data_IF_514654801324
#
_entry.id   IF_514654801324
#
_cell.length_a   1.000
_cell.length_b   1.000
_cell.length_c   1.000
_cell.angle_alpha   90.00
_cell.angle_beta   90.00
_cell.angle_gamma   90.00
#
_symmetry.space_group_name_H-M   'P 1'
#
loop_
_entity.id
_entity.type
_entity.pdbx_description
1 polymer ?
#
# COMPACT_ATOMS: atom_id res chain seq x y z
N UNK A 1 4.48 14.48 -46.88
CA UNK A 1 5.71 14.66 -46.16
C UNK A 1 4.91 14.64 -44.73
N UNK A 2 5.14 13.46 -43.46
CA UNK A 2 4.53 13.36 -42.98
C UNK A 2 4.80 14.27 -41.39
N UNK A 3 3.82 14.38 -41.01
CA UNK A 3 3.35 15.06 -39.81
C UNK A 3 3.26 14.79 -38.57
N UNK A 4 3.31 13.19 -38.91
CA UNK A 4 2.23 12.16 -37.84
C UNK A 4 3.24 11.45 -37.06
N UNK A 5 4.90 11.71 -36.77
CA UNK A 5 5.58 10.44 -35.57
C UNK A 5 6.31 11.07 -34.93
N UNK A 6 6.03 12.49 -34.82
CA UNK A 6 6.76 13.00 -33.71
C UNK A 6 5.62 13.06 -32.07
N UNK A 7 4.56 13.11 -31.75
CA UNK A 7 3.53 12.82 -31.15
C UNK A 7 3.69 11.69 -29.79
N UNK A 8 4.64 10.78 -30.32
CA UNK A 8 4.69 9.84 -29.75
C UNK A 8 6.01 9.00 -28.56
N UNK A 9 7.09 10.35 -28.53
CA UNK A 9 8.38 9.82 -28.07
C UNK A 9 8.07 11.22 -26.89
N UNK A 10 7.85 10.48 -25.83
CA UNK A 10 7.81 11.06 -24.56
C UNK A 10 6.75 10.99 -23.52
N UNK A 11 6.11 9.55 -23.74
CA UNK A 11 5.38 8.72 -22.42
C UNK A 11 6.20 8.10 -21.87
N UNK A 12 7.12 8.83 -20.72
CA UNK A 12 7.60 7.58 -20.11
C UNK A 12 6.53 6.41 -19.36
N UNK A 13 7.09 5.26 -19.55
CA UNK A 13 6.30 4.51 -18.72
C UNK A 13 5.95 4.83 -17.42
N UNK A 14 4.09 5.14 -16.80
CA UNK A 14 4.22 5.16 -15.68
C UNK A 14 5.10 4.72 -14.45
N UNK A 15 5.24 3.38 -14.71
CA UNK A 15 5.70 2.52 -13.48
C UNK A 15 5.29 1.03 -14.13
N UNK A 16 6.07 -0.19 -13.03
CA UNK A 16 5.74 -1.17 -13.50
C UNK A 16 4.28 -1.94 -12.21
N UNK A 17 3.85 -2.57 -12.86
CA UNK A 17 2.52 -3.14 -12.60
C UNK A 17 2.92 -3.65 -11.18
N UNK A 18 3.01 -3.57 -9.70
CA UNK A 18 2.90 -4.17 -8.47
C UNK A 18 1.43 -4.89 -8.03
N UNK A 19 1.57 -5.82 -6.85
CA UNK A 19 0.50 -6.14 -6.16
C UNK A 19 0.92 -6.33 -4.44
N UNK A 20 -0.12 -6.11 -3.70
CA UNK A 20 0.14 -6.38 -2.25
C UNK A 20 -0.42 -7.33 -2.35
N UNK A 21 0.72 -8.79 -1.29
CA UNK A 21 0.93 -9.76 -1.25
C UNK A 21 -0.59 -10.21 -0.62
N UNK A 22 -0.75 -9.11 0.66
CA UNK A 22 -2.33 -9.41 1.04
C UNK A 22 -3.62 -9.71 0.27
N UNK A 23 -3.51 -9.48 -0.84
CA UNK A 23 -4.63 -9.74 -2.14
C UNK A 23 -4.91 -11.62 -2.40
N UNK A 24 -3.81 -12.19 -1.89
CA UNK A 24 -4.01 -13.72 -1.57
C UNK A 24 -2.92 -14.42 -0.37
N UNK A 25 -3.47 -14.23 0.37
CA UNK A 25 -2.22 -14.59 1.70
C UNK A 25 -3.21 -15.93 1.87
N UNK A 26 -4.19 -16.49 1.51
CA UNK A 26 -4.10 -17.79 1.80
C UNK A 26 -3.47 -18.94 0.83
N UNK A 27 -3.44 -18.59 -0.32
CA UNK A 27 -2.46 -18.88 -1.57
C UNK A 27 -1.12 -19.01 -1.31
N UNK A 28 -0.35 -17.97 -0.98
CA UNK A 28 0.98 -18.30 -0.44
C UNK A 28 1.34 -18.75 0.75
N UNK A 29 0.25 -18.82 1.83
CA UNK A 29 0.40 -19.94 2.62
C UNK A 29 0.43 -21.48 2.15
N UNK A 30 -0.44 -21.47 1.64
CA UNK A 30 -0.44 -23.05 0.81
C UNK A 30 0.94 -22.78 -0.28
N UNK A 31 0.88 -22.64 -0.98
CA UNK A 31 1.84 -22.83 -2.12
C UNK A 31 2.39 -21.28 -2.36
N UNK A 32 3.37 -21.06 -1.98
CA UNK A 32 4.25 -19.65 -2.08
C UNK A 32 5.13 -19.19 -3.36
N UNK A 33 5.46 -20.71 -4.49
CA UNK A 33 6.00 -20.13 -5.70
C UNK A 33 4.76 -20.86 -6.47
N UNK A 34 3.64 -20.97 -6.38
CA UNK A 34 2.07 -20.85 -7.44
C UNK A 34 2.27 -19.90 -7.38
N UNK A 35 1.72 -19.13 -6.38
CA UNK A 35 1.30 -17.99 -5.76
C UNK A 35 2.17 -16.91 -6.97
N UNK A 36 3.49 -17.30 -6.77
CA UNK A 36 4.59 -15.87 -7.79
C UNK A 36 4.17 -16.55 -9.35
N UNK A 37 4.54 -17.66 -9.40
CA UNK A 37 4.39 -18.03 -11.11
C UNK A 37 2.67 -17.88 -11.45
N UNK A 38 1.96 -18.03 -10.91
CA UNK A 38 0.66 -16.96 -11.03
C UNK A 38 0.69 -15.51 -11.44
N UNK A 39 1.47 -14.78 -10.70
CA UNK A 39 1.13 -13.27 -10.68
C UNK A 39 2.34 -13.01 -12.02
N UNK A 40 3.97 -14.02 -12.20
CA UNK A 40 4.69 -13.79 -12.97
C UNK A 40 3.52 -13.79 -14.41
N UNK A 41 2.68 -14.81 -14.68
CA UNK A 41 2.16 -15.30 -15.75
C UNK A 41 1.25 -13.68 -16.28
N UNK A 42 0.74 -13.00 -15.09
CA UNK A 42 -0.23 -11.77 -15.36
C UNK A 42 0.53 -11.03 -15.51
N UNK A 43 1.29 -11.01 -15.51
CA UNK A 43 2.59 -9.92 -16.09
C UNK A 43 2.81 -8.80 -15.03
N UNK A 44 2.46 -9.11 -13.65
CA UNK A 44 2.95 -8.11 -12.52
C UNK A 44 4.92 -8.64 -12.17
N UNK A 45 5.55 -7.32 -11.49
CA UNK A 45 6.61 -7.14 -11.68
C UNK A 45 6.89 -6.69 -10.48
N UNK A 46 6.25 -6.08 -9.54
CA UNK A 46 6.59 -5.63 -8.25
C UNK A 46 5.36 -6.21 -6.95
N UNK A 47 5.99 -6.73 -6.15
CA UNK A 47 5.44 -7.07 -4.79
C UNK A 47 5.69 -6.22 -3.97
N UNK A 48 4.47 -6.48 -2.74
CA UNK A 48 4.47 -5.55 -1.58
C UNK A 48 4.33 -6.65 -0.49
N UNK A 49 5.42 -6.30 0.54
CA UNK A 49 5.20 -8.01 1.33
C UNK A 49 4.79 -6.65 2.72
N UNK A 50 4.30 -7.94 3.31
CA UNK A 50 3.69 -7.20 4.29
C UNK A 50 4.05 -8.44 5.72
N UNK A 51 4.21 -7.82 6.95
CA UNK A 51 4.60 -8.64 8.34
C UNK A 51 3.27 -9.02 9.07
N UNK A 52 3.70 -9.61 9.98
CA UNK A 52 4.72 -9.16 10.75
C UNK A 52 5.80 -10.31 9.86
N UNK A 53 7.17 -9.66 10.45
CA UNK A 53 8.59 -10.47 10.05
C UNK A 53 9.19 -11.28 11.42
N UNK A 54 10.17 -11.61 10.86
CA UNK A 54 11.05 -12.40 12.51
C UNK A 54 11.55 -11.28 13.36
N UNK A 55 11.65 -10.49 12.78
CA UNK A 55 12.37 -9.22 13.62
C UNK A 55 11.22 -8.38 14.24
N UNK A 56 9.78 -8.50 13.85
CA UNK A 56 9.05 -7.30 14.41
C UNK A 56 8.58 -7.42 15.80
N UNK A 57 8.08 -6.65 16.50
CA UNK A 57 7.54 -6.51 17.49
C UNK A 57 6.97 -7.43 18.08
N UNK A 58 6.78 -8.07 19.21
CA UNK A 58 5.96 -9.14 20.08
C UNK A 58 4.62 -9.03 19.78
N UNK A 59 4.47 -7.95 20.10
CA UNK A 59 2.79 -7.10 20.23
C UNK A 59 2.42 -7.03 18.62
N UNK A 60 3.10 -7.09 17.57
CA UNK A 60 2.48 -7.49 15.79
C UNK A 60 2.86 -8.85 15.61
N UNK A 61 3.71 -9.83 16.54
CA UNK A 61 3.10 -11.26 16.17
C UNK A 61 1.83 -11.85 16.68
N UNK A 62 1.92 -11.91 17.89
CA UNK A 62 1.11 -11.68 19.11
C UNK A 62 -0.70 -11.27 18.50
N UNK A 63 -0.32 -10.18 17.93
CA UNK A 63 -1.83 -9.75 17.06
C UNK A 63 -2.21 -10.85 15.97
N UNK A 64 -0.99 -10.83 15.57
CA UNK A 64 -1.06 -11.68 13.61
C UNK A 64 -1.66 -13.07 14.02
N UNK A 65 -1.18 -13.67 15.32
CA UNK A 65 -1.69 -14.87 15.83
C UNK A 65 -3.20 -14.71 15.84
N UNK A 66 -4.23 -13.67 16.81
CA UNK A 66 -4.99 -13.63 16.99
C UNK A 66 -5.89 -13.59 15.38
N UNK A 67 -5.33 -12.38 14.50
CA UNK A 67 -5.74 -12.00 13.25
C UNK A 67 -5.76 -13.17 12.01
N UNK A 68 -4.78 -13.89 12.19
CA UNK A 68 -4.77 -15.45 11.29
C UNK A 68 -5.36 -16.58 11.59
N UNK A 69 -6.04 -17.02 13.16
CA UNK A 69 -7.11 -17.57 13.29
C UNK A 69 -8.07 -16.94 12.87
N UNK A 70 -8.33 -16.07 12.64
CA UNK A 70 -10.13 -15.32 12.79
C UNK A 70 -9.83 -15.00 10.83
N UNK A 71 -8.98 -14.85 9.98
CA UNK A 71 -8.78 -14.92 8.48
C UNK A 71 -8.53 -16.06 7.98
N UNK A 72 -8.25 -17.41 8.87
CA UNK A 72 -7.90 -18.73 7.97
C UNK A 72 -6.54 -18.95 7.29
N UNK A 73 -5.42 -18.22 7.43
CA UNK A 73 -4.29 -18.27 7.30
C UNK A 73 -3.56 -17.46 8.39
N UNK A 74 -2.01 -18.07 8.16
CA UNK A 74 -0.96 -17.60 9.19
C UNK A 74 0.35 -17.55 8.18
N UNK A 75 0.16 -17.30 7.28
CA UNK A 75 1.78 -16.88 6.24
C UNK A 75 1.49 -15.10 6.77
N UNK A 76 3.12 -15.00 6.40
CA UNK A 76 3.34 -13.28 6.18
C UNK A 76 5.07 -13.49 6.73
N UNK A 77 5.40 -11.79 6.21
CA UNK A 77 6.56 -11.73 5.82
C UNK A 77 7.66 -12.19 5.21
N UNK A 78 8.51 -13.05 5.29
CA UNK A 78 9.12 -14.20 4.41
C UNK A 78 8.98 -15.39 4.17
N UNK A 79 7.36 -16.14 4.56
CA UNK A 79 6.65 -16.96 4.50
C UNK A 79 7.72 -18.46 4.49
N UNK A 80 8.48 -18.31 5.80
CA UNK A 80 9.72 -19.03 6.29
C UNK A 80 10.84 -18.92 5.37
N UNK A 81 11.25 -18.40 4.89
CA UNK A 81 12.47 -17.61 4.68
C UNK A 81 13.01 -17.21 4.95
N UNK A 82 14.46 -16.99 4.60
CA UNK A 82 15.36 -15.63 5.36
C UNK A 82 15.14 -14.69 4.49
N UNK A 83 15.49 -13.66 4.77
CA UNK A 83 15.60 -12.46 3.29
C UNK A 83 16.63 -12.65 2.46
N UNK A 84 17.36 -13.19 2.56
CA UNK A 84 18.46 -13.82 1.50
C UNK A 84 17.97 -14.41 0.28
N UNK A 85 17.13 -15.79 0.79
CA UNK A 85 16.50 -16.79 0.06
C UNK A 85 15.25 -16.32 -0.69
N UNK A 86 14.59 -15.20 0.30
CA UNK A 86 13.47 -14.49 -0.61
C UNK A 86 13.88 -13.49 -1.55
N UNK A 87 14.93 -12.97 -1.40
CA UNK A 87 15.54 -12.50 -2.78
C UNK A 87 15.95 -13.44 -3.72
N UNK A 88 16.50 -14.37 -3.50
CA UNK A 88 16.92 -15.41 -4.64
C UNK A 88 15.65 -15.92 -5.12
N UNK A 89 14.18 -16.23 -4.35
CA UNK A 89 13.16 -16.22 -5.01
C UNK A 89 12.12 -15.70 -5.98
N UNK A 90 12.72 -14.51 -5.16
CA UNK A 90 12.05 -13.04 -6.06
C UNK A 90 12.96 -12.72 -7.25
N UNK A 91 14.09 -13.02 -7.07
CA UNK A 91 14.42 -12.61 -8.82
C UNK A 91 14.67 -13.94 -9.35
N UNK A 92 14.78 -15.47 -8.87
CA UNK A 92 14.33 -16.46 -10.37
C UNK A 92 12.96 -16.30 -10.71
N UNK A 93 11.78 -15.48 -10.38
CA UNK A 93 10.49 -15.33 -10.50
C UNK A 93 10.56 -13.70 -11.41
N UNK A 94 11.52 -13.36 -11.48
CA UNK A 94 11.81 -12.10 -11.75
C UNK A 94 10.94 -10.68 -11.32
N UNK A 95 10.94 -10.71 -9.91
CA UNK A 95 10.11 -9.74 -9.42
C UNK A 95 10.73 -8.92 -8.89
N UNK A 96 10.41 -7.77 -8.79
CA UNK A 96 11.65 -6.90 -7.05
C UNK A 96 10.29 -6.46 -6.16
N UNK A 97 10.63 -6.24 -5.25
CA UNK A 97 9.93 -5.43 -3.93
C UNK A 97 10.28 -4.01 -3.51
N UNK A 98 9.74 -3.19 -3.74
CA UNK A 98 10.29 -1.93 -3.84
C UNK A 98 9.78 -1.70 -2.33
N UNK A 99 8.30 -2.44 -1.65
CA UNK A 99 7.87 -1.59 -0.68
C UNK A 99 7.53 -2.97 0.71
N UNK A 100 7.69 -2.95 1.87
CA UNK A 100 6.91 -3.68 2.85
C UNK A 100 6.17 -2.95 3.79
N UNK A 101 4.70 -3.56 4.32
CA UNK A 101 4.06 -3.02 4.96
C UNK A 101 4.23 -3.67 6.56
N UNK A 102 4.65 -2.71 7.33
CA UNK A 102 4.96 -3.25 8.84
C UNK A 102 4.48 -2.16 9.88
N UNK A 103 4.21 -3.23 11.12
CA UNK A 103 3.53 -2.23 12.36
C UNK A 103 4.02 -1.38 13.03
N UNK A 104 3.50 -0.38 13.53
CA UNK A 104 3.83 0.88 14.11
C UNK A 104 5.10 0.60 15.05
N UNK A 105 5.15 -0.29 16.60
CA UNK A 105 5.88 -0.73 16.76
C UNK A 105 7.30 -1.17 16.62
N UNK A 106 6.91 -2.11 15.57
CA UNK A 106 8.60 -2.36 14.74
C UNK A 106 8.96 -1.11 13.99
N UNK A 107 8.29 -0.36 13.46
CA UNK A 107 8.86 1.12 13.14
C UNK A 107 9.64 1.70 14.06
N UNK A 108 9.26 1.90 15.39
CA UNK A 108 9.68 2.69 16.56
C UNK A 108 10.54 1.90 17.25
N UNK A 109 10.49 0.46 16.99
CA UNK A 109 11.89 -0.27 18.35
C UNK A 109 12.83 -1.33 17.31
N UNK A 110 12.27 -1.73 16.07
CA UNK A 110 13.07 -2.70 15.52
C UNK A 110 13.35 -1.99 13.90
N UNK A 111 14.04 -0.88 13.49
CA UNK A 111 14.15 -0.11 12.49
C UNK A 111 15.23 -0.82 12.09
N UNK A 112 16.66 -0.94 12.90
CA UNK A 112 17.58 -1.44 12.12
C UNK A 112 17.70 -2.61 11.60
N UNK A 113 16.77 -3.72 12.57
CA UNK A 113 16.72 -5.20 11.88
C UNK A 113 15.53 -5.29 10.13
N UNK A 114 14.62 -4.40 10.20
CA UNK A 114 13.83 -4.21 9.51
C UNK A 114 14.33 -3.63 8.22
N UNK A 115 15.37 -2.53 8.62
CA UNK A 115 16.20 -2.19 7.48
C UNK A 115 17.43 -3.07 6.54
N UNK A 116 17.95 -3.34 7.59
CA UNK A 116 18.81 -4.79 6.82
C UNK A 116 18.28 -5.35 6.22
N UNK A 117 16.98 -5.85 6.37
CA UNK A 117 16.64 -6.99 5.48
C UNK A 117 15.86 -6.33 4.33
N UNK A 118 15.06 -5.14 4.37
CA UNK A 118 15.23 -4.29 3.36
C UNK A 118 16.23 -4.18 2.34
N UNK A 119 16.78 -3.65 2.84
CA UNK A 119 18.05 -3.47 1.96
C UNK A 119 18.87 -4.60 1.50
N UNK A 120 18.69 -5.58 2.17
CA UNK A 120 19.16 -7.06 1.22
C UNK A 120 18.00 -7.56 0.41
N UNK A 121 16.79 -7.01 0.53
CA UNK A 121 15.81 -7.20 -0.55
C UNK A 121 15.89 -6.46 -1.63
N UNK A 122 16.24 -4.92 -1.18
CA UNK A 122 16.12 -3.78 -2.30
C UNK A 122 15.45 -3.22 -1.88
N UNK A 123 14.46 -3.22 -1.17
CA UNK A 123 13.34 -2.18 -0.49
C UNK A 123 13.92 -0.58 -0.37
N UNK A 124 12.85 0.16 -0.89
CA UNK A 124 13.53 1.20 -0.95
C UNK A 124 12.49 1.76 0.10
N UNK A 125 11.23 1.55 0.50
CA UNK A 125 9.91 2.01 1.60
C UNK A 125 9.88 0.45 2.66
N UNK A 126 9.65 1.12 3.71
CA UNK A 126 8.86 0.66 4.73
C UNK A 126 7.49 1.45 5.26
N UNK A 127 6.55 0.96 4.89
CA UNK A 127 5.29 0.98 5.39
C UNK A 127 4.84 0.84 6.74
N UNK A 128 3.71 2.06 7.19
CA UNK A 128 3.00 1.93 7.94
C UNK A 128 1.68 1.53 7.31
N UNK A 129 1.05 0.63 7.93
CA UNK A 129 -0.60 0.65 6.83
C UNK A 129 -1.75 0.45 7.63
N UNK A 130 -1.19 1.44 9.23
CA UNK A 130 -2.39 1.30 10.14
C UNK A 130 -2.05 2.02 11.16
N UNK A 131 -2.81 3.19 11.60
CA UNK A 131 -2.01 3.86 12.96
C UNK A 131 -3.28 3.10 14.09
N UNK A 132 -2.24 2.57 15.03
CA UNK A 132 -3.59 2.01 16.33
C UNK A 132 -4.47 2.68 16.41
N UNK A 133 -5.72 2.44 16.64
CA UNK A 133 -6.76 3.12 16.92
C UNK A 133 -6.47 3.91 18.31
N UNK A 134 -6.10 3.41 18.99
CA UNK A 134 -5.75 4.28 20.12
C UNK A 134 -5.08 5.12 20.11
N UNK A 135 -4.23 4.97 19.14
CA UNK A 135 -3.00 6.71 19.06
C UNK A 135 -4.02 7.50 17.80
N UNK A 136 -5.25 7.48 17.26
CA UNK A 136 -5.90 8.56 16.15
C UNK A 136 -7.03 9.19 16.78
N UNK A 137 -7.73 9.14 18.09
CA UNK A 137 -9.11 9.68 18.37
C UNK A 137 -9.66 10.82 18.42
N UNK A 138 -8.45 11.78 18.37
CA UNK A 138 -8.62 13.35 18.97
C UNK A 138 -8.10 13.60 17.64
N UNK A 139 -7.69 15.09 17.66
CA UNK A 139 -6.38 15.85 16.73
C UNK A 139 -5.32 15.97 17.15
N UNK A 140 -5.30 16.21 18.85
CA UNK A 140 -3.83 16.32 19.09
C UNK A 140 -3.33 14.83 19.16
N UNK A 141 -3.99 14.18 18.74
CA UNK A 141 -3.22 12.18 18.93
C UNK A 141 -2.89 12.43 17.40
N UNK A 142 -3.03 12.82 16.28
CA UNK A 142 -2.89 12.47 15.04
C UNK A 142 -1.56 13.59 15.16
N UNK A 143 -1.76 14.99 15.62
CA UNK A 143 -0.30 15.48 15.81
C UNK A 143 1.23 15.10 16.52
N UNK A 144 0.39 14.31 17.56
CA UNK A 144 1.50 13.25 18.06
C UNK A 144 2.36 11.79 16.91
N UNK A 145 0.90 12.10 16.32
CA UNK A 145 1.07 10.57 15.27
C UNK A 145 2.69 11.30 14.25
N UNK A 146 2.14 12.66 13.74
CA UNK A 146 3.19 13.48 12.94
C UNK A 146 4.23 13.65 13.67
N UNK A 147 4.59 13.81 14.79
CA UNK A 147 6.09 14.49 15.42
C UNK A 147 6.46 12.56 15.90
N UNK A 148 5.34 11.42 15.56
CA UNK A 148 5.74 9.89 15.70
C UNK A 148 6.76 9.81 14.40
N UNK A 149 6.11 9.90 13.18
CA UNK A 149 5.99 9.70 11.83
C UNK A 149 7.85 10.59 11.34
N UNK A 150 7.98 11.59 12.29
CA UNK A 150 8.76 12.47 11.55
C UNK A 150 10.44 11.27 12.42
N UNK A 151 10.27 11.19 13.44
CA UNK A 151 11.02 10.35 14.23
C UNK A 151 11.36 9.03 13.27
N UNK A 152 10.33 8.46 12.72
CA UNK A 152 10.14 6.72 12.39
C UNK A 152 11.45 7.31 10.94
N UNK A 153 10.59 8.71 10.04
CA UNK A 153 11.55 8.95 9.04
C UNK A 153 12.51 9.25 9.19
N UNK A 154 12.88 10.01 10.12
CA UNK A 154 14.66 10.16 11.08
C UNK A 154 15.28 9.12 10.86
N UNK A 155 14.56 8.09 11.55
CA UNK A 155 15.18 6.49 12.32
C UNK A 155 15.43 5.60 10.64
N UNK A 156 14.55 5.62 9.94
CA UNK A 156 14.68 5.03 8.63
C UNK A 156 15.83 5.21 7.46
N UNK A 157 15.60 6.73 7.57
CA UNK A 157 16.72 7.69 6.59
C UNK A 157 17.91 7.29 6.80
N UNK A 158 18.37 7.16 8.70
CA UNK A 158 19.77 6.57 9.00
C UNK A 158 20.35 5.48 8.59
N UNK A 159 19.10 4.66 8.77
CA UNK A 159 19.41 3.02 7.76
C UNK A 159 19.17 2.98 6.30
N UNK A 160 19.43 3.86 5.21
CA UNK A 160 19.04 3.58 4.44
C UNK A 160 17.68 3.34 3.38
N UNK A 161 16.41 3.58 4.38
CA UNK A 161 15.54 3.13 4.05
C UNK A 161 14.22 4.90 4.00
N UNK A 162 13.07 4.68 3.42
CA UNK A 162 12.34 5.36 3.67
C UNK A 162 11.04 5.32 4.41
N UNK A 163 10.51 5.69 5.40
CA UNK A 163 9.90 5.59 5.69
C UNK A 163 8.38 5.97 4.93
N UNK A 164 7.40 5.44 4.92
CA UNK A 164 6.03 5.51 4.24
C UNK A 164 4.76 5.20 5.13
N UNK A 165 3.74 6.20 4.72
CA UNK A 165 2.37 6.03 5.31
C UNK A 165 1.51 5.19 4.79
N UNK A 166 0.52 4.55 4.60
CA UNK A 166 -0.17 4.05 3.84
C UNK A 166 -2.14 4.59 4.70
N UNK A 167 -2.72 5.21 3.70
CA UNK A 167 -3.79 5.49 4.59
C UNK A 167 -5.10 4.19 4.22
N UNK A 168 -5.87 4.10 5.11
CA UNK A 168 -6.97 3.75 4.96
C UNK A 168 -8.43 4.62 5.42
N UNK A 169 -9.42 4.55 5.55
CA UNK A 169 -10.39 5.56 5.24
C UNK A 169 -10.95 6.72 6.53
N UNK A 170 -10.14 6.39 7.61
CA UNK A 170 -10.17 7.12 8.53
C UNK A 170 -9.35 8.02 8.45
N UNK A 171 -9.53 9.61 9.71
CA UNK A 171 -8.42 11.13 9.34
C UNK A 171 -9.38 11.76 8.02
N UNK A 172 -9.56 11.12 7.17
CA UNK A 172 -10.18 11.73 6.08
C UNK A 172 -11.65 12.33 5.85
N UNK A 173 -12.43 12.37 6.86
CA UNK A 173 -14.14 13.46 6.75
C UNK A 173 -13.32 14.11 7.71
N UNK A 174 -13.39 15.39 7.55
CA UNK A 174 -14.04 16.88 8.48
C UNK A 174 -14.36 16.17 9.81
N UNK A 175 -13.51 16.60 10.82
CA UNK A 175 -13.75 16.83 12.09
C UNK A 175 -13.53 18.40 12.44
N UNK A 176 -14.79 18.74 13.32
CA UNK A 176 -14.56 20.20 13.53
C UNK A 176 -14.21 21.38 12.20
N UNK A 177 -14.46 20.81 10.75
CA UNK A 177 -13.44 21.42 9.78
C UNK A 177 -12.05 21.34 9.68
N UNK A 178 -11.43 20.75 10.17
CA UNK A 178 -10.39 19.85 10.43
C UNK A 178 -10.09 18.61 10.00
N UNK A 179 -9.40 17.95 8.75
CA UNK A 179 -8.99 16.79 7.91
C UNK A 179 -7.92 16.26 8.91
N UNK A 180 -8.13 15.36 9.88
CA UNK A 180 -6.97 14.78 10.93
C UNK A 180 -5.97 14.19 9.79
N UNK A 181 -6.08 13.92 8.45
CA UNK A 181 -4.83 13.10 7.74
C UNK A 181 -4.18 14.58 7.07
N UNK A 182 -5.15 15.84 7.05
CA UNK A 182 -4.03 17.32 6.30
C UNK A 182 -3.21 16.90 7.94
N UNK A 183 -3.68 17.42 9.51
CA UNK A 183 -2.84 18.03 10.15
C UNK A 183 -1.37 16.50 10.63
N UNK A 184 -1.81 15.47 9.83
CA UNK A 184 -0.43 14.69 9.39
C UNK A 184 0.82 15.29 8.41
N UNK A 185 -0.10 15.56 7.29
CA UNK A 185 0.63 15.94 6.45
C UNK A 185 1.54 17.32 6.58
N UNK A 186 0.56 17.96 7.26
CA UNK A 186 1.28 19.56 7.37
C UNK A 186 1.99 19.49 8.78
N UNK A 187 2.27 18.46 9.53
CA UNK A 187 2.75 18.69 10.54
C UNK A 187 4.26 17.26 10.23
N UNK A 188 4.59 17.01 8.98
CA UNK A 188 5.29 15.94 9.09
C UNK A 188 6.53 16.73 7.57
N UNK A 189 7.65 16.15 7.59
CA UNK A 189 8.96 16.76 7.05
C UNK A 189 8.64 15.93 5.52
N UNK A 190 8.54 16.58 4.51
CA UNK A 190 8.22 16.26 3.13
C UNK A 190 9.13 15.08 2.80
N UNK A 191 10.35 15.32 3.26
CA UNK A 191 11.84 14.69 3.01
C UNK A 191 12.22 13.31 4.02
N UNK A 192 11.17 13.07 4.79
CA UNK A 192 11.38 11.93 5.68
C UNK A 192 9.95 11.01 5.72
N UNK A 193 8.54 12.13 5.75
CA UNK A 193 7.74 11.16 5.28
C UNK A 193 6.67 11.04 4.57
N UNK A 194 6.63 10.02 3.34
CA UNK A 194 6.57 9.71 2.30
C UNK A 194 5.14 8.83 2.14
N UNK A 195 4.07 9.20 1.37
CA UNK A 195 2.77 8.62 1.71
C UNK A 195 2.47 7.66 0.01
N UNK A 196 1.83 6.56 0.76
CA UNK A 196 0.81 5.36 0.04
C UNK A 196 -0.76 5.92 0.00
N UNK A 197 -1.40 6.28 -0.88
CA UNK A 197 -2.34 6.02 -0.87
C UNK A 197 -3.56 5.00 -1.62
N UNK A 198 -4.32 4.35 -0.62
CA UNK A 198 -5.38 3.67 -1.11
C UNK A 198 -6.72 4.03 -1.48
N UNK A 199 -6.66 4.53 -2.72
CA UNK A 199 -7.76 4.81 -3.50
C UNK A 199 -9.33 4.51 -3.21
N UNK A 200 -9.49 3.24 -2.93
CA UNK A 200 -10.54 2.67 -2.68
C UNK A 200 -11.24 3.20 -0.76
N UNK A 201 -10.48 3.28 0.09
CA UNK A 201 -10.33 3.68 1.41
C UNK A 201 -10.28 5.16 1.30
N UNK A 202 -10.07 6.05 0.71
CA UNK A 202 -9.71 6.97 0.56
C UNK A 202 -11.07 7.97 -0.17
N UNK A 203 -12.00 6.57 -1.09
CA UNK A 203 -13.05 6.96 -1.03
C UNK A 203 -14.24 6.88 -0.14
N UNK A 204 -14.23 5.40 0.52
CA UNK A 204 -14.59 5.63 1.90
C UNK A 204 -14.51 6.30 2.83
N UNK A 205 -13.58 7.10 3.28
CA UNK A 205 -13.57 8.38 4.07
C UNK A 205 -13.84 9.36 3.24
N UNK A 206 -14.08 9.41 2.43
CA UNK A 206 -14.85 11.02 1.86
C UNK A 206 -14.17 11.69 1.41
N UNK A 207 -12.94 11.80 0.69
CA UNK A 207 -11.88 12.26 0.12
C UNK A 207 -11.91 11.80 -1.16
N UNK A 208 -11.21 12.62 -2.42
CA UNK A 208 -10.93 12.82 -3.47
C UNK A 208 -9.50 12.37 -3.45
N UNK A 209 -8.90 10.89 -4.46
CA UNK A 209 -7.73 10.81 -4.59
C UNK A 209 -7.44 11.82 -5.70
N UNK A 210 -7.82 12.32 -6.62
CA UNK A 210 -7.49 13.56 -7.99
C UNK A 210 -6.73 14.38 -6.87
N UNK A 211 -7.63 15.13 -6.14
CA UNK A 211 -7.33 16.51 -5.00
C UNK A 211 -6.32 16.19 -4.35
N UNK A 212 -6.07 15.49 -3.51
CA UNK A 212 -5.03 14.87 -2.59
C UNK A 212 -3.75 14.48 -3.27
N UNK A 213 -3.94 13.68 -4.46
CA UNK A 213 -2.79 13.52 -5.72
C UNK A 213 -1.93 14.95 -5.91
N UNK A 214 -2.82 15.76 -6.34
CA UNK A 214 -2.80 17.23 -6.85
C UNK A 214 -2.29 18.12 -5.46
N UNK A 215 -2.74 18.43 -4.96
CA UNK A 215 -2.26 19.19 -3.17
C UNK A 215 -0.93 19.04 -2.91
N UNK A 216 -0.63 17.44 -2.99
CA UNK A 216 0.08 16.99 -2.03
C UNK A 216 0.92 16.28 -2.99
N UNK A 217 1.19 16.70 -4.22
CA UNK A 217 2.05 16.37 -5.29
C UNK A 217 3.56 16.13 -5.01
N UNK A 218 4.39 14.75 -4.94
CA UNK A 218 5.78 14.74 -4.63
C UNK A 218 5.62 14.00 -3.27
N UNK A 219 4.86 13.73 -2.39
CA UNK A 219 4.80 13.17 -1.22
C UNK A 219 4.21 11.88 -1.45
N UNK A 220 3.46 11.50 -2.07
CA UNK A 220 2.57 10.19 -2.15
C UNK A 220 3.80 9.63 -3.96
N UNK A 221 4.20 8.12 -3.31
CA UNK A 221 5.25 7.42 -4.07
C UNK A 221 4.84 6.00 -4.58
N UNK A 222 3.30 5.49 -3.57
CA UNK A 222 3.09 4.24 -3.81
C UNK A 222 1.47 4.63 -3.79
N UNK A 223 0.41 3.71 -4.92
CA UNK A 223 -0.69 3.52 -4.68
C UNK A 223 -1.49 1.98 -4.73
N UNK A 224 -2.34 2.32 -3.64
CA UNK A 224 -2.68 1.12 -4.11
C UNK A 224 -4.01 1.06 -4.74
N UNK A 225 -4.55 0.24 -5.62
CA UNK A 225 -5.44 0.31 -6.64
C UNK A 225 -6.28 -0.69 -6.38
N UNK A 226 -7.25 -0.39 -6.06
CA UNK A 226 -8.78 -1.06 -5.37
C UNK A 226 -9.87 -0.36 -5.84
N UNK A 227 -10.36 -0.92 -6.75
CA UNK A 227 -11.76 -0.15 -7.29
C UNK A 227 -12.76 -0.73 -6.53
N UNK A 228 -14.17 0.09 -6.72
CA UNK A 228 -15.39 -0.04 -6.04
C UNK A 228 -16.44 -0.13 -6.89
N UNK A 229 -17.37 -1.16 -6.43
CA UNK A 229 -18.91 -1.52 -7.41
C UNK A 229 -19.40 -0.47 -7.47
N UNK A 230 -19.39 0.64 -6.39
CA UNK A 230 -20.65 1.25 -6.25
C UNK A 230 -19.94 2.51 -5.07
N UNK A 231 -19.73 3.67 -5.66
CA UNK A 231 -19.65 4.70 -4.31
C UNK A 231 -20.10 4.94 -2.95
N UNK A 232 -19.52 4.60 -1.96
CA UNK A 232 -20.01 4.45 -0.50
C UNK A 232 -19.15 4.78 0.32
N UNK A 233 -19.34 6.21 0.98
CA UNK A 233 -18.68 6.28 1.98
C UNK A 233 -18.64 5.63 3.76
N UNK A 234 -18.38 6.02 4.43
CA UNK A 234 -18.37 5.46 5.89
C UNK A 234 -19.43 5.86 6.82
N UNK A 235 -20.13 5.87 7.58
CA UNK A 235 -21.40 5.94 8.13
C UNK A 235 -20.80 7.15 9.10
N UNK A 236 -19.99 6.65 9.89
CA UNK A 236 -18.98 7.87 10.60
C UNK A 236 -17.81 8.32 9.77
N UNK A 237 -16.97 8.44 10.94
CA UNK A 237 -15.35 8.64 10.80
C UNK A 237 -14.32 7.96 9.88
N UNK A 238 -14.79 6.27 10.28
CA UNK A 238 -13.77 5.29 9.71
C UNK A 238 -12.73 4.66 10.76
N UNK A 239 -12.75 5.32 12.10
CA UNK A 239 -12.35 5.40 13.03
C UNK A 239 -12.39 4.22 13.64
N UNK A 240 -13.88 3.62 13.81
CA UNK A 240 -13.99 2.19 14.28
C UNK A 240 -14.02 1.43 12.92
N UNK A 241 -13.47 0.03 13.40
CA UNK A 241 -13.17 -1.24 12.31
C UNK A 241 -14.35 -1.65 11.88
N UNK A 242 -15.50 -1.74 13.11
CA UNK A 242 -16.59 -1.93 12.30
C UNK A 242 -17.60 -1.75 11.41
N UNK A 243 -16.74 -0.21 11.11
CA UNK A 243 -17.23 0.29 9.62
C UNK A 243 -16.89 0.19 8.23
N UNK A 244 -15.75 -0.86 8.96
CA UNK A 244 -15.03 -1.19 7.50
C UNK A 244 -16.04 -2.47 6.79
N UNK A 245 -15.97 -3.49 7.64
CA UNK A 245 -16.88 -5.02 7.19
C UNK A 245 -17.48 -4.66 6.23
N UNK A 246 -19.03 -4.05 6.34
CA UNK A 246 -19.53 -3.48 5.35
C UNK A 246 -19.30 -2.72 3.98
N UNK A 247 -17.69 -2.16 4.05
CA UNK A 247 -16.86 -1.98 2.48
C UNK A 247 -16.29 -2.87 1.79
N UNK A 248 -15.86 -4.03 2.53
CA UNK A 248 -15.17 -5.22 1.72
C UNK A 248 -15.42 -5.79 0.84
N UNK A 249 -17.22 -6.00 0.65
CA UNK A 249 -17.73 -6.27 -0.62
C UNK A 249 -17.81 -5.69 -1.34
N UNK A 250 -17.61 -4.16 -1.03
CA UNK A 250 -17.71 -3.33 -2.65
C UNK A 250 -16.16 -3.43 -3.35
N UNK A 251 -15.32 -3.80 -2.31
CA UNK A 251 -14.16 -4.43 -3.56
C UNK A 251 -14.65 -4.55 -4.65
N UNK A 252 -13.92 -4.13 -5.95
CA UNK A 252 -14.18 -5.19 -7.51
C UNK A 252 -13.02 -5.01 -8.19
N UNK A 253 -12.08 -5.72 -8.84
CA UNK A 253 -11.26 -5.65 -9.83
C UNK A 253 -11.03 -4.16 -10.27
N UNK A 254 -9.80 -3.98 -10.67
CA UNK A 254 -9.71 -2.41 -11.39
C UNK A 254 -10.03 -2.74 -12.81
N UNK A 255 -10.93 -1.25 -13.40
CA UNK A 255 -11.36 -1.03 -14.09
C UNK A 255 -12.99 -2.04 -14.38
N UNK A 256 -13.42 -2.64 -13.37
CA UNK A 256 -14.88 -3.20 -13.31
C UNK A 256 -15.53 -2.47 -12.43
N UNK A 257 -15.40 -0.99 -11.29
CA UNK A 257 -15.62 -0.18 -10.26
C UNK A 257 -15.93 1.23 -11.11
N UNK A 258 -16.80 1.77 -10.24
CA UNK A 258 -17.33 3.20 -10.52
C UNK A 258 -16.22 4.22 -9.82
N UNK A 259 -14.55 4.14 -9.52
CA UNK A 259 -13.61 4.71 -9.78
C UNK A 259 -12.97 4.75 -11.57
N UNK A 260 -12.47 6.21 -11.65
CA UNK A 260 -11.56 6.73 -12.71
C UNK A 260 -10.24 6.38 -12.31
N UNK A 261 -9.97 4.96 -12.01
CA UNK A 261 -8.62 4.27 -12.27
C UNK A 261 -7.44 4.80 -13.01
N UNK A 262 -8.13 4.85 -14.53
CA UNK A 262 -7.37 5.62 -15.48
C UNK A 262 -7.02 7.23 -15.02
N UNK A 263 -7.71 7.63 -15.21
CA UNK A 263 -7.24 9.16 -14.25
C UNK A 263 -6.65 9.30 -13.43
N UNK A 264 -6.52 8.58 -12.37
CA UNK A 264 -6.02 7.90 -11.35
C UNK A 264 -4.67 8.12 -11.20
N UNK A 265 -4.41 7.26 -11.88
CA UNK A 265 -3.18 6.17 -12.56
C UNK A 265 -2.44 7.82 -13.10
N UNK A 266 -3.04 8.18 -14.10
CA UNK A 266 -2.32 9.33 -15.26
C UNK A 266 -1.91 10.48 -14.12
N UNK A 267 -2.66 11.11 -12.90
CA UNK A 267 -2.76 12.11 -12.37
C UNK A 267 -1.13 11.55 -11.37
N UNK A 268 -1.57 10.53 -11.10
CA UNK A 268 -0.27 9.93 -9.68
C UNK A 268 0.62 9.89 -10.46
N UNK A 269 0.89 9.40 -11.81
CA UNK A 269 2.68 9.72 -12.74
C UNK A 269 2.97 11.44 -13.07
N UNK A 270 2.06 12.03 -13.01
CA UNK A 270 2.26 13.17 -13.21
C UNK A 270 2.68 14.10 -11.86
N UNK A 271 2.34 13.36 -10.35
CA UNK A 271 2.54 13.77 -9.27
C UNK A 271 3.85 13.08 -8.71
N UNK A 272 3.92 12.50 -9.40
CA UNK A 272 5.27 11.47 -9.00
C UNK A 272 5.25 10.81 -7.95
N UNK A 273 4.36 9.48 -8.11
CA UNK A 273 4.25 8.31 -8.29
C UNK A 273 4.69 7.55 -8.70
N UNK A 274 5.56 6.63 -7.79
CA UNK A 274 6.92 5.38 -8.66
C UNK A 274 6.23 4.16 -8.50
N UNK A 275 5.37 3.69 -7.70
CA UNK A 275 5.16 2.45 -7.49
C UNK A 275 3.49 2.03 -7.49
N UNK A 276 3.25 1.21 -8.08
CA UNK A 276 1.42 0.92 -8.17
C UNK A 276 0.86 -0.46 -8.19
N UNK A 277 0.88 -0.51 -6.59
CA UNK A 277 0.21 -1.93 -6.57
C UNK A 277 -1.39 -2.17 -6.49
N UNK A 278 -1.57 -3.12 -7.13
CA UNK A 278 -3.44 -3.52 -7.20
C UNK A 278 -3.57 -4.42 -5.56
N UNK A 279 -4.50 -4.50 -4.61
CA UNK A 279 -5.03 -4.88 -3.76
C UNK A 279 -6.14 -4.84 -4.08
N UNK A 280 -6.90 -6.33 -3.75
CA UNK A 280 -8.06 -6.76 -3.72
C UNK A 280 -7.75 -7.76 -2.17
N UNK A 281 -8.58 -7.33 -1.38
CA UNK A 281 -8.91 -7.76 0.18
C UNK A 281 -9.79 -9.09 -0.28
N UNK A 282 -9.71 -9.89 0.06
CA UNK A 282 -10.07 -11.49 0.17
C UNK A 282 -10.93 -12.01 -0.93
N UNK A 283 -10.21 -11.77 -1.79
CA UNK A 283 -11.16 -12.36 -3.23
C UNK A 283 -11.01 -13.35 -3.90
N UNK A 284 -12.51 -13.92 -4.18
CA UNK A 284 -12.87 -14.99 -4.58
C UNK A 284 -12.34 -15.87 -4.91
N UNK A 285 -12.16 -15.33 -6.46
CA UNK A 285 -11.26 -15.63 -7.56
C UNK A 285 -10.15 -14.62 -8.11
N UNK A 286 -9.18 -14.94 -7.46
CA UNK A 286 -7.90 -14.54 -7.39
C UNK A 286 -6.89 -14.45 -9.04
N UNK A 287 -7.44 -15.87 -9.73
CA UNK A 287 -6.83 -16.24 -10.99
C UNK A 287 -7.83 -15.38 -11.99
N UNK A 288 -8.93 -15.12 -11.97
CA UNK A 288 -9.66 -14.12 -12.50
C UNK A 288 -9.65 -12.60 -12.56
N UNK A 289 -9.58 -12.30 -10.87
CA UNK A 289 -10.10 -10.79 -10.63
C UNK A 289 -8.45 -10.33 -11.06
N UNK A 290 -7.21 -10.84 -10.35
CA UNK A 290 -6.11 -10.06 -10.47
C UNK A 290 -5.44 -10.00 -12.09
N UNK A 291 -6.18 -11.55 -13.21
CA UNK A 291 -5.45 -11.05 -14.37
C UNK A 291 -6.62 -9.77 -14.55
N UNK A 292 -7.90 -9.23 -14.76
CA UNK A 292 -8.73 -8.88 -15.51
C UNK A 292 -8.03 -7.58 -14.52
N UNK A 293 -7.59 -7.46 -13.85
CA UNK A 293 -6.69 -5.97 -13.21
C UNK A 293 -5.63 -5.82 -13.82
N UNK A 294 -4.80 -6.36 -13.99
CA UNK A 294 -3.59 -6.67 -14.74
C UNK A 294 -3.56 -6.36 -16.16
N UNK A 295 -4.59 -7.08 -16.62
CA UNK A 295 -4.99 -6.48 -17.76
C UNK A 295 -5.24 -5.13 -18.43
N UNK A 296 -6.06 -4.92 -17.66
CA UNK A 296 -6.02 -3.33 -17.38
C UNK A 296 -5.48 -1.99 -16.71
N UNK A 297 -4.73 -2.36 -16.37
CA UNK A 297 -3.93 -1.30 -15.71
C UNK A 297 -2.25 -1.50 -16.49
N UNK A 298 -1.97 -2.35 -17.18
CA UNK A 298 -0.99 -2.25 -18.11
C UNK A 298 -1.30 -1.33 -19.33
N UNK A 299 -2.11 -1.36 -19.68
CA UNK A 299 -2.91 -0.57 -20.81
C UNK A 299 -2.88 0.88 -20.17
N UNK A 300 -2.71 1.55 -19.23
CA UNK A 300 -2.62 2.68 -18.39
C UNK A 300 -1.33 2.97 -17.73
N UNK A 301 -0.01 1.97 -17.47
CA UNK A 301 1.25 2.24 -17.13
C UNK A 301 2.00 2.49 -18.27
N UNK A 302 1.58 1.50 -19.37
CA UNK A 302 2.42 1.29 -20.47
C UNK A 302 2.91 2.71 -21.41
#
# INVERSE_FOLDING_TARGET
>A
MSLGSELFAGLKSQGKLGIQLFSIPKMLSEDFEGGLKMLQKMGYKELELYGPFPFSAESAKKGWEGAGKMLGFSGSGYFGKTPQEMKKVLKDYGFTTPATHTDLDTLEQNMGPLAEAANILGQKYVVLPAIPEERRKTTDDYKRIADAFNKVGENAKKHGVKFGYHNHGYGLKPVDGIRPLEVILDNTDPGLVFLEMDIFWTTCGGADPLDLLTRYAGRYKMLHLKDMKEKKQFAGDGNNVQEWFPMFPLMTTAGDGVLDVGEIVKKAGETGVEHYFVEQDMVADPQTALKKSADFLLTKLG
#
